data_IF_571924528780
#
_entry.id   IF_571924528780
#
_cell.length_a   1.000
_cell.length_b   1.000
_cell.length_c   1.000
_cell.angle_alpha   90.00
_cell.angle_beta   90.00
_cell.angle_gamma   90.00
#
_symmetry.space_group_name_H-M   'P 1'
#
loop_
_entity.id
_entity.type
_entity.pdbx_description
1 polymer ?
#
# COMPACT_ATOMS: atom_id res chain seq x y z
N UNK A 1 25.73 16.20 18.60
CA UNK A 1 24.91 15.11 17.33
C UNK A 1 24.30 15.96 16.37
N UNK A 2 24.13 17.57 16.28
CA UNK A 2 23.61 18.51 15.42
C UNK A 2 24.31 18.88 14.33
N UNK A 3 25.50 18.74 14.79
CA UNK A 3 27.09 19.24 13.84
C UNK A 3 26.96 18.00 12.80
N UNK A 4 27.02 16.99 12.73
CA UNK A 4 27.21 15.72 12.26
C UNK A 4 26.51 15.72 10.62
N UNK A 5 24.73 15.94 11.32
CA UNK A 5 23.64 16.13 10.38
C UNK A 5 23.47 17.69 9.30
N UNK A 6 24.75 18.50 9.88
CA UNK A 6 24.95 19.81 9.28
C UNK A 6 25.86 19.51 7.80
N UNK A 7 26.97 18.34 8.17
CA UNK A 7 28.05 18.15 7.37
C UNK A 7 26.85 17.00 6.32
N UNK A 8 25.99 16.19 6.64
CA UNK A 8 25.71 15.62 5.82
C UNK A 8 24.54 16.44 4.71
N UNK A 9 24.73 17.85 4.81
CA UNK A 9 23.35 18.24 4.32
C UNK A 9 22.34 18.33 4.70
N UNK A 10 21.44 17.49 5.66
CA UNK A 10 20.86 17.67 6.77
C UNK A 10 20.34 18.41 7.11
N UNK A 11 19.52 19.61 6.68
CA UNK A 11 19.12 20.82 7.07
C UNK A 11 17.80 20.42 8.37
N UNK A 12 17.85 20.43 9.51
CA UNK A 12 16.72 20.49 9.85
C UNK A 12 15.78 20.94 9.85
N UNK A 13 14.10 20.76 8.63
CA UNK A 13 13.31 21.35 8.09
C UNK A 13 12.16 22.08 9.81
N UNK A 14 12.03 22.70 9.90
CA UNK A 14 10.97 22.47 11.08
C UNK A 14 9.52 21.40 10.62
N UNK A 15 9.61 20.34 10.95
CA UNK A 15 8.66 19.08 10.63
C UNK A 15 9.15 17.93 9.74
N UNK A 16 10.22 17.91 9.79
CA UNK A 16 11.22 16.83 9.35
C UNK A 16 10.52 15.36 10.71
N UNK A 17 10.58 15.46 11.83
CA UNK A 17 9.94 14.39 12.85
C UNK A 17 8.88 13.74 12.67
N UNK A 18 7.55 15.52 11.88
CA UNK A 18 5.81 14.36 11.58
C UNK A 18 6.38 13.82 9.89
N UNK A 19 7.58 14.20 9.06
CA UNK A 19 7.70 13.82 7.47
C UNK A 19 7.97 12.22 7.69
N UNK A 20 9.08 11.84 9.01
CA UNK A 20 9.36 10.67 8.91
C UNK A 20 8.30 9.57 10.14
N UNK A 21 7.51 10.63 11.06
CA UNK A 21 5.97 9.72 11.32
C UNK A 21 5.46 9.30 10.14
N UNK A 22 5.38 10.44 9.25
CA UNK A 22 4.40 9.94 7.89
C UNK A 22 4.23 9.12 7.15
N UNK A 23 6.08 8.88 6.80
CA UNK A 23 6.32 8.02 5.86
C UNK A 23 5.74 6.54 5.87
N UNK A 24 5.65 5.84 6.71
CA UNK A 24 5.50 4.78 6.74
C UNK A 24 4.31 4.34 6.43
N UNK A 25 3.45 5.83 6.87
CA UNK A 25 1.99 5.36 6.29
C UNK A 25 1.42 6.08 4.96
N UNK A 26 2.76 6.72 4.14
CA UNK A 26 2.46 6.92 2.78
C UNK A 26 2.65 6.09 2.00
N UNK A 27 3.83 5.21 2.43
CA UNK A 27 4.53 4.27 1.90
C UNK A 27 3.54 2.39 2.12
N UNK A 28 2.76 2.52 3.01
CA UNK A 28 2.32 1.50 3.03
C UNK A 28 0.92 1.68 2.12
N UNK A 29 0.29 3.04 1.85
CA UNK A 29 -1.16 3.37 1.12
C UNK A 29 -0.78 2.85 -0.38
N UNK A 30 0.70 3.34 -0.90
CA UNK A 30 0.99 3.09 -2.13
C UNK A 30 1.57 1.33 -2.16
N UNK A 31 2.02 0.89 -1.29
CA UNK A 31 1.79 -0.64 -1.02
C UNK A 31 0.32 -1.31 -1.42
N UNK A 32 -0.68 -0.94 -0.38
CA UNK A 32 -1.48 -0.90 -0.49
C UNK A 32 -2.70 -0.78 -1.67
N UNK A 33 -2.61 0.04 -2.45
CA UNK A 33 -2.81 0.36 -3.98
C UNK A 33 -2.09 -0.75 -4.67
N UNK A 34 -1.21 -0.70 -4.47
CA UNK A 34 -0.50 -1.99 -5.67
C UNK A 34 -0.63 -3.74 -5.22
N UNK A 35 -0.48 -3.82 -3.75
CA UNK A 35 -0.84 -4.99 -4.34
C UNK A 35 -2.86 -5.28 -3.45
N UNK A 36 -2.98 -4.77 -3.28
CA UNK A 36 -4.41 -4.52 -2.88
C UNK A 36 -5.30 -4.79 -4.17
N UNK A 37 -5.36 -3.50 -4.81
CA UNK A 37 -6.14 -3.18 -5.82
C UNK A 37 -5.42 -3.91 -6.94
N UNK A 38 -4.46 -3.49 -7.50
CA UNK A 38 -3.40 -4.04 -8.97
C UNK A 38 -3.20 -5.39 -8.59
N UNK A 39 -3.24 -5.92 -7.71
CA UNK A 39 -2.93 -7.28 -7.51
C UNK A 39 -3.21 -8.30 -8.43
N UNK A 40 -4.01 -8.10 -9.52
CA UNK A 40 -4.44 -8.93 -10.89
C UNK A 40 -3.60 -8.74 -11.58
N UNK A 41 -2.75 -7.70 -11.86
CA UNK A 41 -2.07 -7.41 -13.17
C UNK A 41 -0.62 -7.61 -12.75
N UNK A 42 -0.45 -8.11 -11.46
CA UNK A 42 0.95 -8.83 -11.54
C UNK A 42 1.70 -10.09 -12.11
N UNK A 43 3.08 -10.22 -12.68
CA UNK A 43 3.37 -10.84 -13.61
C UNK A 43 3.06 -12.30 -12.90
N UNK A 44 2.98 -12.69 -11.68
CA UNK A 44 2.44 -14.00 -10.80
C UNK A 44 1.12 -14.36 -11.27
N UNK A 45 0.25 -13.30 -11.13
CA UNK A 45 -1.64 -13.35 -11.49
C UNK A 45 -1.54 -13.52 -12.70
N UNK A 46 -0.78 -12.80 -13.57
CA UNK A 46 -1.51 -12.71 -15.20
C UNK A 46 -1.91 -13.81 -15.52
N UNK A 47 -1.40 -15.34 -15.89
CA UNK A 47 -1.38 -16.43 -16.10
C UNK A 47 -3.00 -17.24 -15.37
N UNK A 48 -3.33 -16.63 -14.16
CA UNK A 48 -4.46 -17.16 -13.84
C UNK A 48 -6.24 -16.16 -14.36
N UNK A 49 -5.54 -15.40 -14.85
CA UNK A 49 -6.72 -14.21 -15.23
C UNK A 49 -7.36 -14.68 -16.96
N UNK A 50 -6.71 -15.86 -17.40
CA UNK A 50 -7.12 -16.35 -18.56
C UNK A 50 -8.56 -17.39 -17.81
N UNK A 51 -8.41 -18.06 -16.86
CA UNK A 51 -9.31 -18.77 -16.60
C UNK A 51 -10.25 -18.06 -15.12
N UNK A 52 -10.78 -17.33 -15.18
CA UNK A 52 -11.38 -16.81 -13.71
C UNK A 52 -12.63 -17.47 -13.26
N UNK A 53 -12.99 -18.21 -14.23
CA UNK A 53 -13.81 -19.27 -13.09
C UNK A 53 -13.69 -21.03 -13.12
N UNK A 54 -13.07 -20.86 -13.92
CA UNK A 54 -12.44 -22.09 -14.19
C UNK A 54 -11.05 -22.77 -13.52
N UNK A 55 -10.86 -23.67 -12.94
CA UNK A 55 -9.47 -24.24 -12.66
C UNK A 55 -8.78 -24.86 -14.10
N UNK A 56 -7.41 -24.39 -14.58
CA UNK A 56 -7.02 -25.15 -15.52
C UNK A 56 -6.18 -25.92 -15.13
N UNK A 57 -5.79 -27.17 -15.43
CA UNK A 57 -5.06 -27.79 -14.94
C UNK A 57 -4.16 -28.07 -15.29
N UNK A 58 -3.69 -26.88 -16.64
CA UNK A 58 -2.47 -26.94 -17.13
C UNK A 58 -1.08 -25.68 -16.39
N UNK A 59 -2.23 -25.27 -15.53
CA UNK A 59 -1.77 -23.97 -14.56
C UNK A 59 -1.69 -24.43 -13.12
N UNK A 60 -0.91 -25.07 -12.56
CA UNK A 60 -0.41 -25.73 -11.32
C UNK A 60 -0.66 -24.23 -9.96
N UNK A 61 -1.73 -24.15 -10.47
CA UNK A 61 -2.00 -22.54 -9.63
C UNK A 61 -3.33 -22.42 -9.06
N UNK A 62 -3.46 -21.34 -8.04
CA UNK A 62 -4.89 -21.10 -7.52
C UNK A 62 -5.84 -20.70 -8.65
N UNK A 63 -6.34 -21.34 -9.51
CA UNK A 63 -6.93 -20.48 -10.60
C UNK A 63 -9.01 -20.61 -10.42
N UNK A 64 -9.49 -19.66 -10.40
CA UNK A 64 -11.04 -19.58 -10.86
C UNK A 64 -11.70 -18.85 -9.27
N UNK A 65 -12.62 -18.79 -9.39
CA UNK A 65 -13.18 -17.97 -8.67
C UNK A 65 -12.62 -17.73 -7.31
N UNK A 66 -12.28 -18.45 -6.42
CA UNK A 66 -11.48 -18.79 -5.35
C UNK A 66 -10.49 -17.57 -5.52
N UNK A 67 -9.38 -17.64 -6.45
CA UNK A 67 -8.41 -16.49 -6.39
C UNK A 67 -9.07 -14.99 -6.62
N UNK A 68 -10.50 -14.72 -7.32
CA UNK A 68 -10.67 -13.62 -7.23
C UNK A 68 -11.86 -12.95 -5.85
N UNK A 69 -12.54 -14.28 -5.33
CA UNK A 69 -12.83 -13.72 -3.57
C UNK A 69 -11.51 -13.68 -3.11
N UNK A 70 -10.41 -14.28 -3.12
CA UNK A 70 -9.22 -13.99 -2.13
C UNK A 70 -8.71 -12.63 -2.55
N UNK A 71 -8.82 -12.56 -4.00
CA UNK A 71 -8.24 -10.86 -3.94
C UNK A 71 -9.25 -9.88 -3.45
N UNK A 72 -10.55 -9.99 -3.69
CA UNK A 72 -11.84 -9.04 -3.11
C UNK A 72 -11.44 -9.08 -1.73
N UNK A 73 -11.59 -10.02 -1.14
CA UNK A 73 -11.16 -9.74 0.79
C UNK A 73 -9.91 -8.95 0.99
N UNK A 74 -9.20 -9.35 0.44
CA UNK A 74 -7.46 -8.49 0.50
C UNK A 74 -7.87 -7.04 0.20
N UNK A 75 -8.34 -6.28 -1.43
CA UNK A 75 -8.94 -5.68 -1.33
C UNK A 75 -9.44 -4.91 -0.11
N UNK A 76 -10.67 -5.55 0.31
CA UNK A 76 -11.52 -4.61 1.33
C UNK A 76 -10.51 -4.67 2.73
N UNK A 77 -9.90 -5.63 2.71
CA UNK A 77 -8.93 -5.10 4.09
C UNK A 77 -7.75 -4.30 3.64
N UNK A 78 -7.36 -4.18 2.28
CA UNK A 78 -6.64 -2.70 1.80
C UNK A 78 -7.17 -1.32 1.99
N UNK A 79 -8.12 -1.28 1.88
CA UNK A 79 -9.23 -0.14 1.88
C UNK A 79 -9.37 0.25 3.46
N UNK A 80 -9.74 -0.39 4.44
CA UNK A 80 -9.93 -0.22 5.65
C UNK A 80 -8.93 -0.17 6.32
N UNK A 81 -7.40 -0.94 5.69
CA UNK A 81 -5.59 -0.26 6.11
C UNK A 81 -5.36 1.27 5.62
N UNK A 82 -6.15 1.44 4.42
CA UNK A 82 -5.87 3.22 4.05
C UNK A 82 -6.37 4.45 4.36
N UNK A 83 -8.15 4.10 4.69
CA UNK A 83 -8.70 4.27 5.96
C UNK A 83 -7.52 4.90 7.15
N UNK A 84 -7.40 3.90 7.94
CA UNK A 84 -6.65 4.04 8.94
C UNK A 84 -5.55 5.36 8.99
N UNK A 85 -4.74 4.62 7.81
CA UNK A 85 -3.59 5.59 6.92
C UNK A 85 -3.39 6.97 7.17
N UNK A 86 -5.04 7.07 6.09
CA UNK A 86 -5.15 8.30 6.07
C UNK A 86 -5.68 9.39 7.12
N UNK A 87 -6.39 8.43 8.07
CA UNK A 87 -6.93 9.36 9.55
C UNK A 87 -5.76 9.77 10.18
N UNK A 88 -4.44 8.53 10.22
CA UNK A 88 -3.48 9.04 10.68
C UNK A 88 -2.44 9.89 10.14
N UNK A 89 -2.28 10.28 8.85
CA UNK A 89 -2.02 11.63 8.29
C UNK A 89 -2.49 12.69 8.60
N UNK A 90 -3.96 12.56 8.47
CA UNK A 90 -4.95 14.18 8.97
C UNK A 90 -4.80 14.18 10.31
N UNK A 91 -4.13 13.66 11.22
CA UNK A 91 -4.22 14.07 12.34
C UNK A 91 -2.40 15.06 12.34
N UNK A 92 -1.78 13.89 11.81
CA UNK A 92 0.05 14.49 11.48
C UNK A 92 0.30 15.89 10.84
N UNK A 93 -1.15 16.16 10.13
CA UNK A 93 -0.93 17.31 9.00
C UNK A 93 -2.39 18.23 9.38
N UNK A 94 -3.12 18.71 10.04
CA UNK A 94 -4.47 19.28 10.29
C UNK A 94 -4.63 20.21 8.65
N UNK A 95 -5.56 20.17 8.41
CA UNK A 95 -5.61 21.30 7.53
C UNK A 95 -6.05 22.30 8.11
N UNK A 96 -5.30 23.38 7.93
CA UNK A 96 -5.59 24.85 8.61
C UNK A 96 -7.07 25.57 8.15
N UNK A 97 -7.85 25.92 9.15
CA UNK A 97 -9.47 26.05 8.66
C UNK A 97 -10.54 25.23 9.72
N UNK A 98 -10.01 24.14 10.50
CA UNK A 98 -10.95 23.20 11.28
C UNK A 98 -10.32 23.28 12.90
#
# INVERSE_FOLDING_TARGET
>A
MTALLSRLGVHPRPGLGRALVALPFALLIVHLVARGWFYPLWPDTVGAIGHPFTEDPLINGWGGPTLIGAWAVHAAIALGMQVVCVAVLRLLYPRPGR
#
